data_IF_308329235253
#
_entry.id   IF_308329235253
#
_cell.length_a   1.000
_cell.length_b   1.000
_cell.length_c   1.000
_cell.angle_alpha   90.00
_cell.angle_beta   90.00
_cell.angle_gamma   90.00
#
_symmetry.space_group_name_H-M   'P 1'
#
loop_
_entity.id
_entity.type
_entity.pdbx_description
1 polymer ?
#
# COMPACT_ATOMS: atom_id res chain seq x y z
N UNK A 1 -46.63 -19.13 14.20
CA UNK A 1 -46.08 -19.48 13.14
C UNK A 1 -44.59 -18.45 13.01
N UNK A 2 -44.91 -16.98 13.23
CA UNK A 2 -44.17 -16.03 13.05
C UNK A 2 -42.23 -16.33 13.24
N UNK A 3 -42.44 -16.93 14.31
CA UNK A 3 -40.79 -17.58 15.09
C UNK A 3 -40.27 -18.48 14.94
N UNK A 4 -40.94 -19.45 14.08
CA UNK A 4 -40.32 -20.08 13.12
C UNK A 4 -39.74 -20.12 12.18
N UNK A 5 -40.05 -18.87 11.60
CA UNK A 5 -39.58 -18.39 10.24
C UNK A 5 -38.82 -17.17 10.57
N UNK A 6 -38.38 -16.42 11.76
CA UNK A 6 -37.46 -15.99 12.33
C UNK A 6 -36.28 -16.95 12.58
N UNK A 7 -36.38 -18.14 13.12
CA UNK A 7 -35.55 -18.92 13.51
C UNK A 7 -34.67 -19.72 12.32
N UNK A 8 -35.32 -19.78 11.15
CA UNK A 8 -35.42 -20.40 9.98
C UNK A 8 -34.61 -19.48 9.22
N UNK A 9 -35.06 -18.13 9.02
CA UNK A 9 -34.04 -17.02 7.89
C UNK A 9 -32.96 -16.69 8.93
N UNK A 10 -32.41 -16.78 10.08
CA UNK A 10 -31.23 -16.39 11.18
C UNK A 10 -30.20 -17.48 10.98
N UNK A 11 -30.82 -18.87 10.95
CA UNK A 11 -30.41 -20.43 10.67
C UNK A 11 -28.99 -20.14 9.30
N UNK A 12 -30.28 -20.21 8.17
CA UNK A 12 -29.70 -19.52 6.37
C UNK A 12 -28.91 -18.60 6.48
N UNK A 13 -29.15 -17.61 6.77
CA UNK A 13 -28.48 -16.14 6.36
C UNK A 13 -27.31 -16.21 7.56
N UNK A 14 -27.32 -16.44 8.71
CA UNK A 14 -25.62 -17.08 9.61
C UNK A 14 -24.76 -17.82 9.09
N UNK A 15 -25.55 -19.11 8.28
CA UNK A 15 -24.67 -19.92 7.32
C UNK A 15 -24.49 -19.67 6.72
N UNK A 16 -24.47 -18.73 5.56
CA UNK A 16 -23.95 -18.00 4.19
C UNK A 16 -22.94 -17.41 4.96
N UNK A 17 -22.98 -16.10 6.13
CA UNK A 17 -21.71 -15.67 6.05
C UNK A 17 -20.57 -16.65 6.89
N UNK A 18 -20.89 -17.09 7.69
CA UNK A 18 -20.04 -18.41 7.77
C UNK A 18 -19.14 -19.28 6.81
N UNK A 19 -19.74 -19.59 6.09
CA UNK A 19 -18.78 -20.20 4.19
C UNK A 19 -18.26 -18.65 3.94
N UNK A 20 -18.44 -17.75 3.79
CA UNK A 20 -17.98 -16.20 3.00
C UNK A 20 -16.40 -16.20 3.62
N UNK A 21 -17.03 -16.39 5.07
CA UNK A 21 -15.47 -16.24 6.32
C UNK A 21 -14.42 -17.23 6.04
N UNK A 22 -15.11 -18.16 5.73
CA UNK A 22 -14.30 -19.24 5.93
C UNK A 22 -13.01 -18.95 4.63
N UNK A 23 -13.68 -19.21 3.17
CA UNK A 23 -13.27 -18.90 1.98
C UNK A 23 -12.16 -17.96 1.66
N UNK A 24 -12.25 -17.24 2.85
CA UNK A 24 -11.03 -16.23 2.64
C UNK A 24 -10.21 -15.64 4.05
N UNK A 25 -9.58 -16.69 4.12
CA UNK A 25 -7.94 -16.46 5.13
C UNK A 25 -6.98 -15.85 4.65
N UNK A 26 -6.93 -15.47 3.51
CA UNK A 26 -5.79 -14.66 2.61
C UNK A 26 -6.75 -13.00 1.93
N UNK A 27 -7.36 -12.49 2.80
CA UNK A 27 -7.74 -11.21 2.63
C UNK A 27 -5.85 -10.39 3.11
N UNK A 28 -4.38 -11.06 2.65
CA UNK A 28 -3.68 -10.43 3.26
C UNK A 28 -3.56 -9.14 1.92
N UNK A 29 -3.33 -7.66 2.63
CA UNK A 29 -3.01 -6.89 1.64
C UNK A 29 -1.48 -6.91 1.45
N UNK A 30 -0.60 -8.18 1.97
CA UNK A 30 0.58 -8.10 2.08
C UNK A 30 1.36 -9.10 1.03
N UNK A 31 2.03 -7.65 0.38
CA UNK A 31 3.05 -8.11 -0.75
C UNK A 31 3.72 -9.35 -0.72
N UNK A 32 3.53 -10.28 -1.37
CA UNK A 32 4.93 -11.41 -0.94
C UNK A 32 6.30 -10.78 -1.66
N UNK A 33 7.01 -10.81 -0.63
CA UNK A 33 8.57 -10.13 -1.09
C UNK A 33 9.45 -11.42 -1.20
N UNK A 34 9.41 -12.47 -2.56
CA UNK A 34 10.75 -13.04 -2.69
C UNK A 34 12.08 -12.97 -2.39
N UNK A 35 12.34 -12.79 -0.84
CA UNK A 35 13.92 -12.55 -0.56
C UNK A 35 14.66 -14.01 -0.89
N UNK A 36 15.78 -13.52 -1.81
CA UNK A 36 17.00 -14.66 -1.85
C UNK A 36 17.33 -15.28 -0.87
N UNK A 37 16.75 -16.45 -0.54
CA UNK A 37 17.37 -17.57 0.79
C UNK A 37 19.07 -17.18 1.28
N UNK A 38 19.75 -16.52 0.60
CA UNK A 38 21.50 -16.95 0.81
C UNK A 38 21.56 -16.01 1.93
N UNK A 39 20.89 -15.29 2.57
CA UNK A 39 21.84 -14.60 3.85
C UNK A 39 21.07 -14.54 5.16
N UNK A 40 20.70 -15.26 5.91
CA UNK A 40 19.81 -15.38 6.68
C UNK A 40 20.15 -14.18 8.18
N UNK A 41 20.47 -12.80 7.98
CA UNK A 41 20.63 -12.01 8.79
C UNK A 41 18.70 -11.60 8.90
N UNK A 42 18.09 -11.97 9.71
CA UNK A 42 16.82 -11.71 10.06
C UNK A 42 16.63 -10.00 9.96
N UNK A 43 16.51 -9.46 8.87
CA UNK A 43 16.49 -7.89 9.16
C UNK A 43 14.74 -7.59 8.76
N UNK A 44 14.26 -7.26 9.82
CA UNK A 44 13.10 -6.63 9.85
C UNK A 44 12.47 -5.34 8.83
N UNK A 45 12.34 -5.15 7.74
CA UNK A 45 12.21 -4.18 6.77
C UNK A 45 10.73 -3.14 7.42
N UNK A 46 10.49 -2.56 8.28
CA UNK A 46 9.40 -1.86 8.25
C UNK A 46 8.95 -1.03 7.01
N UNK A 47 7.44 -1.45 6.54
CA UNK A 47 7.33 -1.18 5.26
C UNK A 47 6.02 0.13 5.70
N UNK A 48 6.14 0.99 5.12
CA UNK A 48 4.94 2.02 5.38
C UNK A 48 4.38 2.31 4.02
N UNK A 49 2.51 2.14 4.08
CA UNK A 49 2.02 2.77 3.24
C UNK A 49 1.88 4.13 2.92
N UNK A 50 1.87 4.71 1.69
CA UNK A 50 2.23 6.51 1.49
C UNK A 50 1.30 6.29 0.25
N UNK A 51 0.28 7.58 0.00
CA UNK A 51 -0.65 7.47 -0.87
C UNK A 51 0.11 9.01 -1.11
N UNK A 52 0.14 8.33 -2.64
CA UNK A 52 0.98 9.41 -3.53
C UNK A 52 0.10 10.37 -4.14
N UNK A 53 0.58 11.38 -3.98
CA UNK A 53 -0.73 13.12 -4.49
C UNK A 53 0.33 13.09 -5.69
N UNK A 54 -0.89 14.09 -6.70
CA UNK A 54 -0.12 14.34 -7.77
C UNK A 54 0.36 15.92 -7.62
N UNK A 55 2.01 15.66 -8.41
CA UNK A 55 2.70 16.96 -8.31
C UNK A 55 2.93 17.23 -9.73
N UNK A 56 3.44 18.71 -10.19
CA UNK A 56 4.08 18.96 -10.79
C UNK A 56 5.73 19.01 -10.32
N UNK A 57 7.06 18.29 -11.03
CA UNK A 57 8.31 18.45 -10.66
C UNK A 57 8.43 19.20 -9.76
N UNK A 58 8.47 20.44 -10.00
CA UNK A 58 8.90 21.75 -9.17
C UNK A 58 8.29 21.77 -7.63
N UNK A 59 6.81 21.45 -7.70
CA UNK A 59 6.00 21.42 -6.39
C UNK A 59 6.46 19.51 -5.54
N UNK A 60 7.00 18.84 -6.01
CA UNK A 60 7.34 17.83 -5.58
C UNK A 60 8.61 18.43 -4.92
N UNK A 61 9.54 19.21 -5.93
CA UNK A 61 11.22 19.22 -5.30
C UNK A 61 11.05 20.73 -4.45
N UNK A 62 9.86 21.58 -4.00
CA UNK A 62 9.33 22.44 -2.95
C UNK A 62 8.69 22.05 -1.90
N UNK A 63 8.32 20.31 -1.92
CA UNK A 63 7.72 19.52 -1.13
C UNK A 63 9.05 18.38 0.03
N UNK A 64 9.83 18.75 -1.18
CA UNK A 64 10.97 17.53 -0.88
C UNK A 64 11.92 18.65 0.22
N UNK A 65 11.98 19.91 0.20
CA UNK A 65 12.82 20.39 0.43
C UNK A 65 12.04 20.73 2.03
N UNK A 66 10.80 21.53 1.83
CA UNK A 66 9.90 21.29 3.53
C UNK A 66 9.76 20.20 4.08
N UNK A 67 9.61 18.58 3.78
CA UNK A 67 9.50 17.90 4.04
C UNK A 67 11.12 16.84 4.25
N UNK A 68 11.69 17.68 5.38
CA UNK A 68 13.51 16.29 5.89
C UNK A 68 13.43 15.24 5.43
N UNK A 69 12.70 14.68 4.34
CA UNK A 69 12.67 13.17 4.10
C UNK A 69 13.72 12.91 2.95
N UNK A 70 14.26 11.84 2.86
CA UNK A 70 15.20 12.02 1.94
C UNK A 70 14.92 11.31 0.44
N UNK A 71 13.54 11.00 0.45
CA UNK A 71 12.91 10.92 -0.62
C UNK A 71 11.36 11.30 -0.81
N UNK A 72 10.77 11.67 -2.04
CA UNK A 72 9.27 11.71 -2.24
C UNK A 72 8.79 10.88 -3.34
N UNK A 73 7.72 10.13 -3.15
CA UNK A 73 7.27 9.28 -4.56
C UNK A 73 5.51 10.33 -4.48
N UNK A 74 5.42 10.60 -5.76
CA UNK A 74 4.26 11.48 -6.02
C UNK A 74 4.11 10.86 -7.71
N UNK A 75 2.67 11.18 -8.00
CA UNK A 75 2.43 11.39 -9.44
C UNK A 75 2.82 12.35 -10.07
N UNK A 76 3.24 12.19 -11.26
CA UNK A 76 3.78 13.27 -12.05
C UNK A 76 2.71 13.50 -13.06
N UNK A 77 1.80 14.86 -12.87
CA UNK A 77 1.04 15.50 -14.09
C UNK A 77 1.36 15.41 -15.31
N UNK A 78 2.39 15.54 -15.66
CA UNK A 78 2.74 15.68 -16.92
C UNK A 78 2.86 14.26 -17.87
N UNK A 79 3.63 13.67 -17.01
CA UNK A 79 3.75 11.99 -17.65
C UNK A 79 2.56 11.02 -17.25
N UNK A 80 1.77 11.42 -16.43
CA UNK A 80 0.76 10.65 -15.27
C UNK A 80 1.48 9.38 -14.80
N UNK A 81 2.89 9.53 -14.71
CA UNK A 81 3.97 8.43 -14.49
C UNK A 81 3.67 8.38 -12.27
N UNK A 82 4.48 7.55 -11.79
CA UNK A 82 4.71 7.14 -10.83
C UNK A 82 5.95 7.67 -10.65
N UNK A 83 6.62 8.84 -10.34
CA UNK A 83 7.88 9.31 -9.82
C UNK A 83 8.55 9.15 -8.52
N UNK A 84 10.06 8.73 -8.36
CA UNK A 84 10.26 8.95 -7.19
C UNK A 84 11.35 9.97 -6.97
N UNK A 85 11.78 10.85 -6.31
CA UNK A 85 12.57 11.85 -6.66
C UNK A 85 13.45 11.35 -5.08
N UNK A 86 14.87 11.30 -5.04
CA UNK A 86 15.55 10.84 -3.59
C UNK A 86 17.02 12.15 -3.96
N UNK A 87 16.95 12.70 -2.85
CA UNK A 87 18.32 13.31 -2.45
C UNK A 87 19.29 12.55 -1.99
N UNK A 88 20.33 12.84 -2.98
CA UNK A 88 21.08 11.47 -3.27
C UNK A 88 22.61 12.70 -2.27
N UNK A 89 22.75 13.65 -2.61
CA UNK A 89 23.85 14.34 -1.87
C UNK A 89 23.17 15.55 -2.19
N UNK A 90 23.09 16.95 -1.08
CA UNK A 90 22.58 18.02 -1.37
C UNK A 90 22.47 18.64 -2.07
N UNK A 91 22.82 18.40 -3.24
CA UNK A 91 22.87 19.41 -4.94
C UNK A 91 22.54 18.32 -5.67
N UNK A 92 21.91 17.46 -5.81
CA UNK A 92 21.71 16.57 -6.64
C UNK A 92 20.09 15.93 -6.54
N UNK A 93 19.18 16.29 -7.00
CA UNK A 93 17.79 14.86 -7.22
C UNK A 93 18.28 14.10 -8.64
N UNK A 94 17.49 12.72 -7.98
CA UNK A 94 17.69 11.75 -8.86
C UNK A 94 16.33 11.72 -9.21
N UNK A 95 15.43 11.64 -10.33
CA UNK A 95 14.39 10.97 -10.63
C UNK A 95 14.33 9.60 -10.76
N UNK A 96 13.44 8.65 -10.51
CA UNK A 96 13.51 7.47 -10.74
C UNK A 96 11.80 6.97 -11.62
N UNK A 97 11.80 6.41 -12.41
CA UNK A 97 10.51 5.94 -12.93
C UNK A 97 10.77 4.50 -12.94
N UNK A 98 9.43 3.86 -12.07
CA UNK A 98 9.32 2.65 -11.98
C UNK A 98 8.93 1.98 -13.35
#
# INVERSE_FOLDING_TARGET
>A
MEGQIKKLKDRITDHQKRALKQQFETYSYATDFQLDAKNHSRKTIKTKKVVTESLSLSEALEKLEASKEDFLIFKNIESDKINVLVTKDHELYKLLEP
#
